data_IF_357206994385
#
_entry.id   IF_357206994385
#
_cell.length_a   1.000
_cell.length_b   1.000
_cell.length_c   1.000
_cell.angle_alpha   90.00
_cell.angle_beta   90.00
_cell.angle_gamma   90.00
#
_symmetry.space_group_name_H-M   'P 1'
#
loop_
_entity.id
_entity.type
_entity.pdbx_description
1 polymer ?
#
# COMPACT_ATOMS: atom_id res chain seq x y z
N UNK A 1 33.58 -28.36 -26.02
CA UNK A 1 33.59 -26.93 -25.47
C UNK A 1 32.33 -26.30 -26.55
N UNK A 2 31.26 -26.15 -26.30
CA UNK A 2 30.53 -25.22 -26.09
C UNK A 2 28.70 -25.63 -25.66
N UNK A 3 28.82 -25.36 -24.39
CA UNK A 3 27.55 -25.86 -23.96
C UNK A 3 25.92 -25.06 -24.43
N UNK A 4 25.66 -26.00 -24.92
CA UNK A 4 23.70 -25.14 -25.35
C UNK A 4 22.97 -24.59 -23.74
N UNK A 5 23.55 -23.59 -23.84
CA UNK A 5 22.67 -22.55 -22.91
C UNK A 5 21.26 -22.52 -23.50
N UNK A 6 20.43 -23.60 -24.00
CA UNK A 6 19.29 -23.13 -23.72
C UNK A 6 17.78 -22.38 -23.25
N UNK A 7 18.22 -21.26 -23.07
CA UNK A 7 17.30 -20.14 -21.93
C UNK A 7 15.87 -20.70 -22.41
N UNK A 8 15.21 -21.60 -21.88
CA UNK A 8 13.56 -21.98 -22.01
C UNK A 8 13.09 -20.96 -21.81
N UNK A 9 12.77 -19.93 -23.31
CA UNK A 9 12.00 -18.80 -22.82
C UNK A 9 10.27 -19.35 -22.79
N UNK A 10 9.62 -19.64 -21.78
CA UNK A 10 8.45 -19.47 -21.84
C UNK A 10 7.66 -18.47 -22.52
N UNK A 11 7.19 -19.77 -23.15
CA UNK A 11 6.24 -19.02 -24.55
C UNK A 11 4.81 -18.84 -23.55
N UNK A 12 4.26 -17.45 -23.52
CA UNK A 12 3.04 -17.13 -23.09
C UNK A 12 2.11 -17.84 -23.80
N UNK A 13 1.65 -18.62 -23.64
CA UNK A 13 0.42 -19.46 -24.71
C UNK A 13 -0.80 -18.33 -24.13
N UNK A 14 -1.44 -17.84 -24.85
CA UNK A 14 -2.46 -16.53 -24.87
C UNK A 14 -3.93 -18.01 -24.60
N UNK A 15 -3.78 -18.57 -24.91
CA UNK A 15 -4.77 -19.91 -25.45
C UNK A 15 -4.84 -20.56 -24.13
N UNK A 16 -3.85 -20.52 -23.41
CA UNK A 16 -3.87 -20.81 -21.80
C UNK A 16 -4.63 -19.88 -20.59
N UNK A 17 -4.08 -18.70 -20.51
CA UNK A 17 -4.86 -17.89 -20.15
C UNK A 17 -6.33 -17.54 -20.27
N UNK A 18 -6.27 -17.52 -21.48
CA UNK A 18 -7.99 -17.85 -21.88
C UNK A 18 -8.95 -18.66 -20.97
N UNK A 19 -8.10 -19.91 -21.57
CA UNK A 19 -8.89 -20.90 -21.06
C UNK A 19 -8.61 -21.17 -19.45
N UNK A 20 -7.79 -20.61 -18.47
CA UNK A 20 -7.72 -20.66 -17.71
C UNK A 20 -8.53 -19.75 -16.54
N UNK A 21 -8.86 -18.49 -17.32
CA UNK A 21 -9.41 -17.37 -16.79
C UNK A 21 -10.98 -18.08 -16.97
N UNK A 22 -11.03 -18.15 -18.04
CA UNK A 22 -12.76 -18.63 -17.98
C UNK A 22 -13.52 -19.64 -17.06
N UNK A 23 -11.89 -20.82 -16.74
CA UNK A 23 -12.19 -22.01 -15.56
C UNK A 23 -12.39 -21.36 -14.20
N UNK A 24 -11.44 -20.21 -13.62
CA UNK A 24 -11.28 -19.83 -12.34
C UNK A 24 -12.71 -19.10 -12.55
N UNK A 25 -13.19 -18.17 -13.26
CA UNK A 25 -14.32 -17.83 -13.60
C UNK A 25 -16.00 -18.59 -13.09
N UNK A 26 -15.94 -19.63 -13.57
CA UNK A 26 -16.72 -20.76 -13.79
C UNK A 26 -17.14 -21.37 -11.88
N UNK A 27 -15.27 -21.61 -12.05
CA UNK A 27 -15.40 -22.45 -10.46
C UNK A 27 -15.91 -21.73 -9.21
N UNK A 28 -15.21 -20.00 -9.14
CA UNK A 28 -15.96 -18.92 -8.29
C UNK A 28 -16.81 -19.09 -8.10
N UNK A 29 -17.87 -19.19 -9.17
CA UNK A 29 -19.30 -19.35 -9.55
C UNK A 29 -19.88 -20.74 -8.83
N UNK A 30 -18.84 -21.85 -9.00
CA UNK A 30 -19.72 -23.36 -8.45
C UNK A 30 -19.32 -23.33 -7.36
N UNK A 31 -18.33 -22.64 -6.83
CA UNK A 31 -17.74 -22.29 -5.20
C UNK A 31 -19.32 -21.37 -4.19
N UNK A 32 -19.14 -20.38 -5.00
CA UNK A 32 -20.72 -19.54 -4.41
C UNK A 32 -21.48 -20.42 -4.18
N UNK A 33 -22.33 -21.15 -5.37
CA UNK A 33 -23.61 -21.49 -5.34
C UNK A 33 -23.33 -22.65 -4.36
N UNK A 34 -22.60 -23.83 -4.79
CA UNK A 34 -22.68 -24.87 -4.09
C UNK A 34 -22.13 -24.74 -2.25
N UNK A 35 -21.29 -24.16 -1.91
CA UNK A 35 -21.49 -23.37 -0.77
C UNK A 35 -22.53 -22.05 0.10
N UNK A 36 -22.93 -21.71 -0.58
CA UNK A 36 -23.58 -20.56 -0.17
C UNK A 36 -22.83 -19.63 0.45
N UNK A 37 -21.31 -18.95 -0.22
CA UNK A 37 -21.09 -18.25 0.18
C UNK A 37 -20.20 -17.19 -0.86
N UNK A 38 -20.12 -15.77 0.36
CA UNK A 38 -19.64 -14.77 -0.61
C UNK A 38 -18.19 -15.26 -1.20
N UNK A 39 -18.12 -14.85 -2.59
CA UNK A 39 -16.97 -15.11 -3.28
C UNK A 39 -16.63 -14.04 -4.79
N UNK A 40 -15.61 -13.72 -4.25
CA UNK A 40 -15.10 -12.19 -5.41
C UNK A 40 -13.74 -13.40 -6.09
N UNK A 41 -13.53 -12.73 -6.93
CA UNK A 41 -12.21 -12.85 -8.08
C UNK A 41 -11.56 -11.71 -8.83
N UNK A 42 -10.34 -11.58 -8.43
CA UNK A 42 -9.49 -10.41 -9.29
C UNK A 42 -8.40 -11.06 -10.13
N UNK A 43 -8.56 -10.68 -11.32
CA UNK A 43 -7.59 -11.44 -12.34
C UNK A 43 -7.09 -10.48 -13.49
N UNK A 44 -5.80 -10.30 -12.94
CA UNK A 44 -5.19 -9.05 -13.67
C UNK A 44 -4.50 -10.65 -14.89
N UNK A 45 -4.48 -9.58 -15.86
CA UNK A 45 -3.82 -10.10 -17.25
C UNK A 45 -2.65 -9.64 -17.42
N UNK A 46 -2.22 -10.31 -18.57
CA UNK A 46 -0.79 -10.15 -19.27
C UNK A 46 -0.58 -8.70 -19.78
N UNK A 47 -1.63 -8.25 -19.95
CA UNK A 47 -1.80 -6.55 -20.55
C UNK A 47 -2.31 -5.68 -19.68
N UNK A 48 -2.11 -6.31 -18.10
CA UNK A 48 -2.52 -5.36 -17.09
C UNK A 48 -4.02 -4.98 -16.84
N UNK A 49 -4.69 -5.77 -17.87
CA UNK A 49 -6.62 -5.67 -17.80
C UNK A 49 -6.96 -5.93 -16.49
N UNK A 50 -7.91 -5.26 -16.08
CA UNK A 50 -8.48 -5.94 -14.35
C UNK A 50 -9.60 -6.89 -14.95
N UNK A 51 -9.84 -8.58 -14.80
CA UNK A 51 -11.27 -8.61 -14.54
C UNK A 51 -11.27 -9.12 -13.53
N UNK A 52 -12.81 -9.70 -13.48
CA UNK A 52 -13.59 -9.81 -11.97
C UNK A 52 -14.41 -10.82 -12.63
N UNK A 53 -14.93 -12.11 -11.36
CA UNK A 53 -16.26 -12.65 -10.93
C UNK A 53 -16.80 -12.04 -9.64
N UNK A 54 -17.90 -11.58 -9.82
CA UNK A 54 -18.53 -11.49 -10.30
C UNK A 54 -18.11 -10.22 -11.65
N UNK A 55 -18.77 -9.74 -12.46
CA UNK A 55 -18.39 -8.85 -13.70
C UNK A 55 -18.58 -7.49 -12.67
N UNK A 56 -20.04 -7.39 -12.30
CA UNK A 56 -20.27 -6.80 -11.68
C UNK A 56 -19.08 -5.99 -10.61
N UNK A 57 -18.08 -5.05 -10.45
CA UNK A 57 -17.50 -4.00 -9.72
C UNK A 57 -18.08 -3.99 -8.47
N UNK A 58 -19.13 -3.67 -8.40
CA UNK A 58 -19.94 -3.49 -7.06
C UNK A 58 -20.40 -4.38 -6.08
N UNK A 59 -20.61 -5.54 -6.82
CA UNK A 59 -21.00 -7.11 -6.10
C UNK A 59 -19.43 -7.48 -5.15
N UNK A 60 -18.14 -7.38 -5.92
CA UNK A 60 -16.94 -7.83 -6.12
C UNK A 60 -16.87 -6.63 -4.57
N UNK A 61 -17.10 -4.73 -4.55
CA UNK A 61 -17.00 -4.08 -4.03
C UNK A 61 -17.18 -5.11 -2.48
N UNK A 62 -18.39 -5.37 -2.15
CA UNK A 62 -18.93 -5.63 -0.99
C UNK A 62 -18.45 -6.73 -0.44
N UNK A 63 -17.79 -7.96 -1.28
CA UNK A 63 -16.85 -9.03 -0.89
C UNK A 63 -15.51 -8.21 -0.25
N UNK A 64 -15.02 -7.06 -0.84
CA UNK A 64 -13.35 -6.65 -0.67
C UNK A 64 -13.50 -5.94 0.82
N UNK A 65 -14.89 -5.03 0.70
CA UNK A 65 -15.22 -4.30 1.85
C UNK A 65 -15.27 -5.81 3.54
N UNK A 66 -16.18 -6.02 2.97
CA UNK A 66 -16.30 -7.54 4.05
C UNK A 66 -14.79 -8.30 4.31
N UNK A 67 -14.09 -8.62 3.62
CA UNK A 67 -12.51 -9.11 3.89
C UNK A 67 -11.98 -8.12 4.54
N UNK A 68 -12.16 -6.51 4.22
CA UNK A 68 -11.38 -5.44 5.06
C UNK A 68 -11.74 -5.12 6.07
N UNK A 69 -12.68 -5.10 6.53
CA UNK A 69 -13.90 -5.13 7.98
C UNK A 69 -13.03 -6.11 8.59
N UNK A 70 -12.86 -7.29 8.35
CA UNK A 70 -12.59 -8.21 9.10
C UNK A 70 -10.77 -9.07 8.61
N UNK A 71 -10.22 -7.74 7.74
CA UNK A 71 -8.78 -7.79 8.59
C UNK A 71 -8.37 -6.97 10.08
N UNK A 72 -8.53 -7.74 10.98
CA UNK A 72 -7.55 -7.62 12.08
C UNK A 72 -6.73 -6.90 11.72
N UNK A 73 -6.17 -5.47 12.27
CA UNK A 73 -5.02 -4.99 12.46
C UNK A 73 -4.20 -6.06 12.86
N UNK A 74 -3.66 -6.47 11.95
CA UNK A 74 -1.77 -7.22 12.52
C UNK A 74 -1.26 -6.29 13.04
N UNK A 75 -0.92 -6.10 14.81
CA UNK A 75 -0.71 -5.05 15.57
C UNK A 75 0.79 -5.41 15.10
N UNK A 76 1.35 -4.70 14.75
CA UNK A 76 2.63 -4.72 14.34
C UNK A 76 3.29 -4.86 15.23
N UNK A 77 4.18 -5.99 15.77
CA UNK A 77 4.80 -5.75 17.04
C UNK A 77 5.93 -5.01 17.03
N UNK A 78 5.62 -3.62 17.48
CA UNK A 78 7.17 -2.92 17.69
C UNK A 78 6.73 -2.90 19.52
N UNK A 79 7.12 -3.21 20.25
CA UNK A 79 6.73 -3.02 21.68
C UNK A 79 6.93 -1.76 22.20
N UNK A 80 5.73 -1.83 22.98
CA UNK A 80 5.88 -1.09 24.74
C UNK A 80 4.19 -0.91 25.24
N UNK A 81 4.01 -1.71 25.87
CA UNK A 81 3.05 -1.60 27.25
C UNK A 81 1.54 -0.62 27.12
N UNK A 82 0.84 -1.43 26.99
CA UNK A 82 -0.59 -1.48 27.95
C UNK A 82 -1.49 0.02 28.41
N UNK A 83 -2.65 -0.40 28.83
CA UNK A 83 -3.84 -1.22 28.37
C UNK A 83 -5.09 -0.28 28.42
N UNK A 84 -6.29 -0.49 27.99
CA UNK A 84 -7.30 -0.06 27.42
C UNK A 84 -8.34 0.18 28.62
N UNK A 85 -9.12 1.10 28.99
CA UNK A 85 -10.76 1.01 28.49
C UNK A 85 -12.03 1.84 27.38
N UNK A 86 -12.62 1.39 27.02
CA UNK A 86 -13.49 1.74 26.04
C UNK A 86 -14.47 2.69 26.73
N UNK A 87 -15.62 3.15 25.81
CA UNK A 87 -15.94 3.49 24.30
C UNK A 87 -15.54 5.05 23.89
N UNK A 88 -16.27 5.52 22.95
CA UNK A 88 -17.08 6.38 22.81
C UNK A 88 -16.20 6.80 21.34
N UNK A 89 -17.26 7.55 20.66
CA UNK A 89 -17.33 7.33 19.24
C UNK A 89 -16.50 8.70 18.87
N UNK A 90 -16.39 9.20 17.55
CA UNK A 90 -15.56 9.83 16.48
C UNK A 90 -14.51 10.33 16.60
N UNK A 91 -13.02 9.33 15.94
CA UNK A 91 -11.92 10.06 15.77
C UNK A 91 -11.66 9.55 14.59
N UNK A 92 -11.84 10.48 13.26
CA UNK A 92 -11.16 10.17 12.04
C UNK A 92 -10.36 11.51 11.46
N UNK A 93 -10.43 12.34 12.61
CA UNK A 93 -9.82 13.82 11.99
C UNK A 93 -8.96 13.63 13.18
N UNK A 94 -8.55 13.68 13.93
CA UNK A 94 -7.36 14.07 15.18
C UNK A 94 -6.08 13.22 14.22
N UNK A 95 -5.60 12.57 13.26
CA UNK A 95 -4.46 12.07 12.96
C UNK A 95 -3.89 13.09 11.90
N UNK A 96 -4.68 13.65 11.38
CA UNK A 96 -3.69 14.64 10.31
C UNK A 96 -3.46 15.68 10.77
N UNK A 97 -4.21 16.50 11.61
CA UNK A 97 -4.14 17.16 12.21
C UNK A 97 -2.88 17.52 12.96
N UNK A 98 -2.52 16.13 13.56
CA UNK A 98 -0.99 15.83 14.54
C UNK A 98 -0.11 15.49 13.46
N UNK A 99 -0.05 14.96 12.66
CA UNK A 99 0.58 14.93 11.21
C UNK A 99 1.31 16.52 11.18
N UNK A 100 0.55 16.76 10.79
CA UNK A 100 0.86 18.55 9.80
C UNK A 100 1.51 19.39 10.77
N UNK A 101 0.81 19.52 12.15
CA UNK A 101 2.05 19.85 12.95
C UNK A 101 3.10 19.76 13.43
N UNK A 102 3.53 18.24 13.42
CA UNK A 102 4.87 17.61 13.69
C UNK A 102 5.67 17.99 11.98
N UNK A 103 5.11 18.17 10.77
CA UNK A 103 5.93 18.31 10.01
C UNK A 103 5.83 19.18 10.06
N UNK A 104 5.42 20.71 10.66
CA UNK A 104 5.17 21.70 10.58
C UNK A 104 6.82 22.37 11.27
N UNK A 105 6.25 21.30 12.70
CA UNK A 105 7.83 21.47 13.63
C UNK A 105 9.05 21.44 13.25
N UNK A 106 9.31 20.14 12.38
CA UNK A 106 10.33 19.68 11.81
C UNK A 106 10.86 21.32 10.55
N UNK A 107 10.32 21.24 9.48
CA UNK A 107 10.43 22.33 9.29
C UNK A 107 10.96 23.81 9.71
N UNK A 108 10.24 24.02 10.94
CA UNK A 108 10.75 25.53 11.38
C UNK A 108 12.11 24.97 12.33
N UNK A 109 12.43 23.46 12.80
CA UNK A 109 13.45 23.45 13.37
C UNK A 109 14.51 23.58 12.11
N UNK A 110 14.43 23.13 11.06
CA UNK A 110 15.67 23.28 9.63
C UNK A 110 15.36 24.69 9.52
N UNK A 111 14.75 25.37 9.54
CA UNK A 111 14.45 27.23 8.80
C UNK A 111 15.60 27.70 10.14
N UNK A 112 15.64 27.58 11.62
CA UNK A 112 16.14 27.82 12.24
C UNK A 112 17.63 27.93 12.11
N UNK A 113 17.54 26.25 12.19
CA UNK A 113 19.23 25.76 11.85
C UNK A 113 19.83 26.34 10.46
N UNK A 114 19.30 26.57 9.49
CA UNK A 114 20.23 26.80 8.23
C UNK A 114 20.06 28.71 8.08
N UNK A 115 18.96 29.54 9.44
CA UNK A 115 19.68 30.61 9.62
C UNK A 115 21.06 31.60 10.73
N UNK A 116 21.29 29.78 11.24
CA UNK A 116 22.17 30.16 12.45
C UNK A 116 23.02 29.76 11.95
N UNK A 117 23.56 28.70 10.93
CA UNK A 117 24.03 28.20 9.90
C UNK A 117 24.93 29.49 9.08
N UNK A 118 23.96 30.07 8.66
CA UNK A 118 24.44 31.30 7.73
C UNK A 118 25.03 32.52 8.23
N UNK A 119 24.56 32.94 9.71
CA UNK A 119 24.86 34.05 10.41
C UNK A 119 26.57 33.26 11.17
N UNK A 120 26.94 32.37 10.94
CA UNK A 120 28.00 31.44 11.73
C UNK A 120 28.98 31.76 10.58
N UNK A 121 28.23 31.32 9.12
CA UNK A 121 29.18 31.72 8.09
C UNK A 121 29.12 33.23 8.00
N UNK A 122 28.08 33.99 7.96
CA UNK A 122 28.58 35.54 7.75
C UNK A 122 29.49 36.36 8.84
N UNK A 123 29.71 35.61 9.63
CA UNK A 123 30.97 36.20 11.27
C UNK A 123 32.39 35.64 10.53
N UNK A 124 32.68 33.81 9.96
CA UNK A 124 33.64 33.61 9.36
C UNK A 124 34.17 34.96 8.28
N UNK A 125 33.19 35.54 7.53
CA UNK A 125 33.71 36.13 6.07
C UNK A 125 34.28 37.88 6.76
N UNK A 126 34.26 38.14 7.84
CA UNK A 126 34.33 39.65 8.27
C UNK A 126 35.90 39.47 9.22
N UNK A 127 36.19 38.13 9.25
CA UNK A 127 38.24 38.23 10.11
C UNK A 127 39.21 38.44 9.29
N UNK A 128 39.08 38.79 8.01
CA UNK A 128 40.26 39.05 7.20
C UNK A 128 40.16 40.28 6.59
N UNK A 129 40.36 41.54 7.06
CA UNK A 129 40.83 43.00 6.68
C UNK A 129 41.10 43.58 8.39
N UNK A 130 42.22 43.24 8.67
CA UNK A 130 43.23 44.09 9.54
C UNK A 130 44.43 44.30 8.92
N UNK A 131 44.85 45.60 8.36
CA UNK A 131 46.49 46.07 7.72
C UNK A 131 47.75 45.62 8.90
#
# INVERSE_FOLDING_TARGET
MADEDQSKKKTNNPKSYQVRKECIKRKSMELATLCDIKVCTVITGPNGELQTWPDNLDACKEVLDLYSQNLKPEKKHKESSTPIPEPEEEQGEKDLLTIVESKLVAVNRRIRFLENKNVALADKGKRKIIE
#
